data_IF_682768355922
#
_entry.id   IF_682768355922
#
_cell.length_a   1.000
_cell.length_b   1.000
_cell.length_c   1.000
_cell.angle_alpha   90.00
_cell.angle_beta   90.00
_cell.angle_gamma   90.00
#
_symmetry.space_group_name_H-M   'P 1'
#
loop_
_entity.id
_entity.type
_entity.pdbx_description
1 polymer ?
#
# COMPACT_ATOMS: atom_id res chain seq x y z
N UNK A 1 -11.28 -20.48 12.48
CA UNK A 1 -11.18 -20.16 11.17
C UNK A 1 -11.05 -18.33 11.28
N UNK A 2 -10.24 -18.11 10.45
CA UNK A 2 -10.87 -16.15 10.29
C UNK A 2 -11.90 -16.34 9.10
N UNK A 3 -12.79 -16.09 9.23
CA UNK A 3 -13.56 -15.52 7.74
C UNK A 3 -13.44 -14.52 6.91
N UNK A 4 -12.80 -14.75 5.88
CA UNK A 4 -12.53 -13.26 5.08
C UNK A 4 -14.06 -13.26 3.78
N UNK A 5 -14.46 -12.22 3.92
CA UNK A 5 -15.66 -11.94 2.98
C UNK A 5 -15.43 -10.97 1.57
N UNK A 6 -15.78 -11.77 0.75
CA UNK A 6 -15.34 -10.56 -0.40
C UNK A 6 -16.48 -10.41 -1.54
N UNK A 7 -16.35 -8.91 -1.81
CA UNK A 7 -17.54 -8.94 -2.72
C UNK A 7 -16.40 -8.93 -4.46
N UNK A 8 -17.34 -8.94 -5.65
CA UNK A 8 -16.31 -9.12 -6.60
C UNK A 8 -17.41 -8.44 -8.07
N UNK A 9 -17.07 -7.46 -8.42
CA UNK A 9 -17.86 -6.52 -9.19
C UNK A 9 -17.30 -6.50 -10.56
N UNK A 10 -18.21 -6.89 -11.24
CA UNK A 10 -17.83 -7.14 -12.86
C UNK A 10 -18.05 -5.17 -13.28
N UNK A 11 -16.95 -4.85 -14.56
CA UNK A 11 -17.34 -3.84 -14.89
C UNK A 11 -17.65 -3.66 -15.96
N UNK A 12 -19.13 -3.69 -16.45
CA UNK A 12 -19.99 -2.52 -16.14
C UNK A 12 -21.71 -3.18 -15.56
N UNK A 13 -22.13 -2.20 -14.85
CA UNK A 13 -23.63 -2.75 -14.09
C UNK A 13 -23.56 -3.80 -12.40
N UNK A 14 -23.39 -2.43 -11.99
CA UNK A 14 -23.23 -2.58 -9.93
C UNK A 14 -24.88 -3.37 -9.97
N UNK A 15 -25.02 -5.06 -10.15
CA UNK A 15 -25.75 -5.32 -9.10
C UNK A 15 -25.78 -5.71 -8.00
N UNK A 16 -26.66 -5.22 -7.15
CA UNK A 16 -26.62 -4.74 -5.85
C UNK A 16 -26.92 -6.12 -4.85
N UNK A 17 -26.40 -7.47 -5.10
CA UNK A 17 -27.17 -8.69 -4.54
C UNK A 17 -26.02 -9.55 -4.21
N UNK A 18 -25.22 -9.04 -3.18
CA UNK A 18 -24.59 -10.07 -2.39
C UNK A 18 -24.04 -9.46 -1.35
N UNK A 19 -23.80 -10.55 0.17
CA UNK A 19 -23.88 -10.35 1.22
C UNK A 19 -21.97 -10.78 1.75
N UNK A 20 -21.43 -10.26 2.71
CA UNK A 20 -20.27 -10.68 3.09
C UNK A 20 -20.53 -12.02 3.36
N UNK A 21 -21.40 -13.05 4.09
CA UNK A 21 -21.16 -14.01 4.60
C UNK A 21 -21.15 -15.20 3.05
N UNK A 22 -21.17 -14.75 1.98
CA UNK A 22 -21.22 -15.78 0.75
C UNK A 22 -19.43 -16.09 0.36
N UNK A 23 -18.88 -15.75 0.96
CA UNK A 23 -17.39 -15.74 0.20
C UNK A 23 -16.38 -16.01 1.21
N UNK A 24 -16.54 -16.52 2.37
CA UNK A 24 -15.27 -17.15 2.87
C UNK A 24 -14.21 -18.37 2.09
N UNK A 25 -12.99 -17.89 2.05
CA UNK A 25 -11.67 -18.71 1.39
C UNK A 25 -11.45 -19.58 2.34
N UNK A 26 -11.75 -21.31 2.05
CA UNK A 26 -10.50 -22.09 2.88
C UNK A 26 -9.59 -22.75 2.15
N UNK A 27 -8.18 -22.88 3.10
CA UNK A 27 -7.19 -23.87 2.63
C UNK A 27 -7.68 -25.31 3.04
N UNK A 28 -7.71 -26.36 2.61
CA UNK A 28 -7.43 -27.48 2.51
C UNK A 28 -5.97 -27.69 2.69
N UNK A 29 -5.70 -28.76 3.63
CA UNK A 29 -4.46 -29.06 4.21
C UNK A 29 -4.52 -30.50 4.31
N UNK A 30 -4.59 -31.23 2.42
CA UNK A 30 -5.17 -32.69 2.71
C UNK A 30 -4.04 -33.42 3.93
N UNK A 31 -2.83 -32.94 4.03
CA UNK A 31 -1.74 -33.52 5.05
C UNK A 31 -1.99 -33.51 6.46
N UNK A 32 -3.47 -33.52 6.90
CA UNK A 32 -3.60 -33.46 8.46
C UNK A 32 -3.60 -34.85 8.72
N UNK A 33 -2.87 -36.02 8.27
CA UNK A 33 -2.89 -37.40 8.83
C UNK A 33 -0.83 -37.32 8.87
N UNK A 34 -0.92 -36.75 10.17
CA UNK A 34 0.77 -36.75 10.82
C UNK A 34 1.58 -35.52 10.81
N UNK A 35 1.31 -34.80 12.02
CA UNK A 35 2.70 -34.23 12.84
C UNK A 35 3.33 -32.96 12.46
N UNK A 36 3.62 -32.69 11.23
CA UNK A 36 4.58 -32.27 10.94
C UNK A 36 4.12 -31.02 10.79
N UNK A 37 4.30 -29.75 11.39
CA UNK A 37 4.06 -28.45 10.92
C UNK A 37 5.15 -28.00 9.92
N UNK A 38 4.45 -27.45 8.57
CA UNK A 38 5.66 -27.07 7.47
C UNK A 38 4.70 -26.59 6.58
N UNK A 39 4.65 -25.67 5.55
CA UNK A 39 5.74 -24.66 5.29
C UNK A 39 4.69 -23.53 4.44
N UNK A 40 4.39 -22.35 5.10
CA UNK A 40 3.26 -21.53 3.90
C UNK A 40 4.04 -20.90 2.57
N UNK A 41 4.84 -21.78 2.06
CA UNK A 41 5.63 -21.59 0.54
C UNK A 41 5.18 -22.23 0.11
N UNK A 42 4.25 -23.25 0.27
CA UNK A 42 4.04 -24.51 -0.61
C UNK A 42 3.01 -23.93 -1.66
N UNK A 43 2.46 -25.00 -2.65
CA UNK A 43 1.27 -24.93 -3.46
C UNK A 43 0.07 -24.74 -3.04
N UNK A 44 -0.71 -23.99 -2.64
CA UNK A 44 -2.22 -24.14 -2.21
C UNK A 44 -2.97 -24.53 -2.89
N UNK A 45 -3.66 -25.73 -1.61
CA UNK A 45 -5.01 -26.11 -2.57
C UNK A 45 -6.34 -25.16 -1.98
N UNK A 46 -7.38 -24.54 -2.58
CA UNK A 46 -8.14 -23.52 -2.66
C UNK A 46 -9.19 -24.01 -2.83
N UNK A 47 -9.93 -23.85 -1.29
CA UNK A 47 -11.60 -24.67 -1.71
C UNK A 47 -12.19 -23.29 -1.10
N UNK A 48 -13.85 -23.37 -2.05
CA UNK A 48 -14.52 -22.24 -1.69
C UNK A 48 -15.84 -22.71 -0.84
N UNK A 49 -16.34 -21.74 0.02
CA UNK A 49 -17.94 -21.78 0.20
C UNK A 49 -18.73 -21.73 -0.71
N UNK A 50 -18.49 -21.08 -1.52
CA UNK A 50 -20.28 -21.02 -3.08
C UNK A 50 -19.30 -21.03 -4.29
N UNK A 51 -20.33 -21.71 -4.90
CA UNK A 51 -19.57 -21.82 -6.18
C UNK A 51 -20.27 -20.86 -6.77
N UNK A 52 -20.51 -19.55 -6.39
CA UNK A 52 -20.24 -18.13 -7.04
C UNK A 52 -18.54 -17.74 -6.72
N UNK A 53 -18.45 -18.09 -5.53
CA UNK A 53 -16.97 -17.50 -5.25
C UNK A 53 -15.81 -17.80 -6.04
N UNK A 54 -15.75 -19.30 -6.48
CA UNK A 54 -15.11 -20.04 -7.31
C UNK A 54 -15.38 -19.48 -8.84
N UNK A 55 -16.63 -19.67 -9.72
CA UNK A 55 -16.40 -18.97 -10.86
C UNK A 55 -16.19 -18.01 -10.73
N UNK A 56 -16.27 -16.66 -9.96
CA UNK A 56 -16.09 -15.31 -9.75
C UNK A 56 -14.23 -15.15 -10.27
N UNK A 57 -13.58 -16.05 -9.51
CA UNK A 57 -12.12 -15.95 -8.79
C UNK A 57 -11.38 -16.62 -9.77
N UNK A 58 -12.09 -17.93 -10.44
CA UNK A 58 -11.80 -18.26 -11.33
C UNK A 58 -11.95 -17.60 -12.98
N UNK A 59 -13.21 -16.56 -13.52
CA UNK A 59 -13.17 -15.91 -14.14
C UNK A 59 -11.90 -14.37 -14.18
N UNK A 60 -11.73 -14.36 -12.59
CA UNK A 60 -10.72 -13.03 -12.55
C UNK A 60 -8.80 -13.98 -13.29
N UNK A 61 -9.20 -14.90 -12.73
CA UNK A 61 -7.58 -15.77 -12.66
C UNK A 61 -7.58 -15.95 -14.51
N UNK A 62 -8.54 -16.23 -15.39
CA UNK A 62 -8.65 -16.32 -16.62
C UNK A 62 -8.38 -15.19 -17.64
N UNK A 63 -8.85 -14.12 -17.12
CA UNK A 63 -8.63 -12.69 -17.46
C UNK A 63 -6.68 -12.48 -17.17
N UNK A 64 -6.54 -12.62 -15.78
CA UNK A 64 -5.40 -12.58 -15.62
C UNK A 64 -4.21 -13.32 -16.75
N UNK A 65 -4.99 -14.84 -16.69
CA UNK A 65 -4.23 -15.43 -18.38
C UNK A 65 -3.59 -14.88 -19.27
N UNK A 66 -5.34 -14.92 -19.96
CA UNK A 66 -5.37 -14.00 -21.27
C UNK A 66 -5.12 -12.22 -20.97
N UNK A 67 -4.07 -12.26 -20.20
CA UNK A 67 -3.24 -11.33 -20.28
C UNK A 67 -3.81 -9.57 -20.18
N UNK A 68 -5.20 -9.84 -19.51
CA UNK A 68 -5.98 -8.73 -19.02
C UNK A 68 -5.44 -8.51 -17.74
N UNK A 69 -6.09 -6.99 -17.67
CA UNK A 69 -5.96 -6.29 -16.13
C UNK A 69 -7.06 -6.63 -15.19
N UNK A 70 -6.48 -6.80 -14.03
CA UNK A 70 -7.63 -7.22 -12.69
C UNK A 70 -7.34 -6.32 -11.76
N UNK A 71 -7.83 -5.87 -11.18
CA UNK A 71 -7.57 -5.51 -9.69
C UNK A 71 -7.87 -6.12 -8.59
N UNK A 72 -7.01 -5.96 -7.66
CA UNK A 72 -7.73 -7.44 -6.62
C UNK A 72 -7.11 -6.92 -4.84
N UNK A 73 -7.36 -7.48 -3.87
CA UNK A 73 -6.88 -6.84 -2.77
C UNK A 73 -5.54 -7.41 -2.33
N UNK A 74 -4.78 -6.88 -1.58
CA UNK A 74 -3.63 -7.61 -0.67
C UNK A 74 -3.83 -7.17 0.19
N UNK A 75 -2.83 -7.73 1.64
CA UNK A 75 -2.95 -7.05 3.22
C UNK A 75 -2.77 -5.15 3.26
N UNK A 76 -1.48 -5.23 1.86
CA UNK A 76 -0.93 -3.92 2.04
C UNK A 76 -1.90 -2.79 1.75
N UNK A 77 -2.33 -2.69 -0.47
CA UNK A 77 -2.91 -1.97 -0.80
C UNK A 77 -3.46 -3.35 -1.97
N UNK A 78 -4.62 -2.23 -2.76
CA UNK A 78 -5.03 -2.97 -3.80
C UNK A 78 -3.83 -2.77 -5.15
N UNK A 79 -3.94 -4.43 -5.70
CA UNK A 79 -3.07 -4.02 -6.75
C UNK A 79 -3.79 -4.15 -8.16
N UNK A 80 -3.08 -3.42 -9.15
CA UNK A 80 -3.56 -3.71 -10.40
C UNK A 80 -2.22 -4.93 -11.28
N UNK A 81 -2.71 -5.78 -11.31
CA UNK A 81 -2.63 -7.24 -11.80
C UNK A 81 -2.52 -7.44 -13.35
N UNK A 82 -1.58 -8.14 -13.77
CA UNK A 82 -1.53 -8.91 -14.88
C UNK A 82 -0.45 -9.60 -15.09
N UNK A 83 -0.27 -11.08 -16.20
CA UNK A 83 0.42 -12.03 -16.36
C UNK A 83 1.94 -10.95 -16.38
N UNK A 84 3.22 -11.12 -15.44
CA UNK A 84 4.46 -11.12 -15.53
C UNK A 84 5.20 -11.19 -16.20
N UNK A 85 5.21 -12.51 -16.83
CA UNK A 85 6.26 -12.74 -18.05
C UNK A 85 5.50 -12.54 -19.15
N UNK A 86 4.71 -11.39 -19.39
CA UNK A 86 4.07 -11.47 -20.92
C UNK A 86 4.44 -9.37 -20.88
N UNK A 87 5.28 -9.26 -21.80
CA UNK A 87 5.21 -7.29 -22.30
C UNK A 87 4.00 -7.30 -22.65
N UNK A 88 3.28 -7.37 -23.18
CA UNK A 88 1.86 -7.19 -23.81
C UNK A 88 0.84 -6.84 -22.62
N UNK A 89 1.08 -7.95 -21.38
CA UNK A 89 0.31 -7.60 -20.22
C UNK A 89 0.62 -6.80 -19.66
N UNK A 90 2.16 -6.49 -19.00
CA UNK A 90 2.50 -5.04 -18.29
C UNK A 90 2.12 -3.84 -19.37
N UNK A 91 2.49 -3.78 -20.58
CA UNK A 91 2.47 -2.44 -20.64
C UNK A 91 0.90 -2.01 -21.03
N UNK A 92 0.31 -2.75 -20.73
CA UNK A 92 -1.44 -2.63 -20.31
C UNK A 92 -1.47 -1.75 -19.07
N UNK A 93 -0.37 -2.54 -17.98
CA UNK A 93 -0.11 -1.62 -16.93
C UNK A 93 0.05 -0.45 -16.74
N UNK A 94 1.17 -0.34 -17.29
CA UNK A 94 1.51 1.39 -17.91
C UNK A 94 0.84 2.39 -18.42
N UNK A 95 -0.15 1.78 -19.48
CA UNK A 95 -1.33 2.46 -19.99
C UNK A 95 -2.38 3.14 -19.07
N UNK A 96 -2.77 2.38 -18.82
CA UNK A 96 -3.89 2.50 -17.70
C UNK A 96 -3.37 3.48 -16.48
N UNK A 97 -2.33 3.26 -16.02
CA UNK A 97 -1.82 4.14 -15.01
C UNK A 97 -1.35 5.17 -15.28
N UNK A 98 -1.08 5.18 -16.75
CA UNK A 98 -0.22 6.77 -17.32
C UNK A 98 1.58 6.91 -16.52
N UNK A 99 1.68 5.47 -15.92
CA UNK A 99 2.98 5.17 -15.24
C UNK A 99 4.21 5.40 -15.94
N UNK A 100 5.57 6.03 -15.41
CA UNK A 100 6.42 6.20 -15.93
C UNK A 100 7.07 4.78 -16.20
N UNK A 101 7.52 4.60 -17.36
CA UNK A 101 8.56 3.08 -18.35
C UNK A 101 9.53 3.30 -17.45
N UNK A 102 10.24 3.56 -16.70
CA UNK A 102 11.60 3.42 -15.91
C UNK A 102 11.00 3.15 -14.30
N UNK A 103 9.90 3.02 -13.71
CA UNK A 103 9.06 2.51 -12.65
C UNK A 103 8.88 0.86 -12.57
N UNK A 104 10.01 0.23 -12.19
CA UNK A 104 9.55 -1.21 -12.20
C UNK A 104 8.52 -1.82 -10.82
N UNK A 105 8.05 -2.75 -11.73
CA UNK A 105 6.56 -3.53 -11.02
C UNK A 105 7.39 -4.49 -10.17
N UNK A 106 6.33 -4.79 -9.20
CA UNK A 106 6.31 -5.96 -8.29
C UNK A 106 5.90 -7.16 -8.77
N UNK A 107 6.48 -8.24 -8.56
CA UNK A 107 5.91 -9.58 -9.07
C UNK A 107 5.09 -10.46 -8.17
N UNK A 108 3.80 -10.79 -7.52
CA UNK A 108 3.67 -11.24 -6.95
C UNK A 108 3.39 -13.07 -7.23
N UNK A 109 3.66 -13.81 -6.15
CA UNK A 109 3.65 -15.14 -6.26
C UNK A 109 2.59 -16.31 -5.15
N UNK A 110 2.02 -17.47 -5.54
CA UNK A 110 1.40 -18.00 -4.57
C UNK A 110 2.25 -19.01 -4.11
N UNK A 111 3.64 -19.38 -4.53
CA UNK A 111 4.23 -20.45 -3.93
C UNK A 111 5.52 -20.71 -4.46
N UNK A 112 6.92 -20.90 -3.72
CA UNK A 112 8.01 -20.99 -4.48
C UNK A 112 8.75 -21.80 -5.57
N UNK A 113 7.19 -22.62 -6.18
CA UNK A 113 7.52 -23.30 -7.66
C UNK A 113 7.54 -21.71 -8.60
N UNK A 114 6.58 -20.80 -8.15
CA UNK A 114 5.99 -19.57 -9.23
C UNK A 114 7.63 -18.47 -9.25
N UNK A 115 8.40 -18.84 -7.60
CA UNK A 115 9.73 -18.00 -7.30
C UNK A 115 10.72 -18.83 -8.49
N UNK A 116 10.87 -19.93 -8.54
CA UNK A 116 11.66 -20.97 -9.70
C UNK A 116 11.58 -20.30 -11.10
N UNK A 117 10.37 -20.01 -11.77
CA UNK A 117 10.33 -19.70 -12.31
C UNK A 117 11.36 -18.11 -13.30
N UNK A 118 11.17 -17.24 -12.36
CA UNK A 118 12.06 -15.99 -12.31
C UNK A 118 13.00 -15.64 -12.17
N UNK A 119 13.64 -16.66 -11.32
CA UNK A 119 15.69 -16.89 -10.97
C UNK A 119 16.16 -17.46 -11.81
N UNK A 120 17.60 -17.35 -11.87
CA UNK A 120 18.22 -18.20 -13.13
C UNK A 120 18.36 -19.54 -12.18
N UNK A 121 18.35 -20.53 -12.74
CA UNK A 121 18.63 -21.93 -12.32
C UNK A 121 19.78 -22.29 -11.53
N UNK A 122 20.57 -21.65 -11.36
CA UNK A 122 22.17 -21.92 -10.70
C UNK A 122 22.19 -21.01 -9.57
N UNK A 123 21.17 -20.11 -9.62
CA UNK A 123 20.70 -19.02 -8.32
C UNK A 123 20.26 -19.87 -6.74
N UNK A 124 21.58 -19.36 -5.94
CA UNK A 124 21.29 -20.16 -4.25
C UNK A 124 20.65 -18.51 -3.48
N UNK A 125 19.44 -18.64 -3.12
CA UNK A 125 19.33 -17.78 -2.40
C UNK A 125 19.84 -18.07 -0.80
N UNK A 126 20.23 -17.38 -0.43
CA UNK A 126 21.02 -17.01 1.30
C UNK A 126 20.90 -17.04 2.11
N UNK A 127 21.22 -17.71 3.32
CA UNK A 127 20.45 -18.36 4.41
C UNK A 127 19.59 -16.61 5.06
N UNK A 128 20.36 -15.57 5.03
CA UNK A 128 19.70 -14.10 5.57
C UNK A 128 18.62 -13.96 4.81
N UNK A 129 18.32 -14.45 3.67
CA UNK A 129 17.05 -14.01 2.27
C UNK A 129 16.36 -15.31 2.74
N UNK A 130 17.04 -16.29 2.78
CA UNK A 130 15.49 -17.35 3.15
C UNK A 130 15.02 -17.49 4.64
N UNK A 131 15.73 -16.75 5.75
CA UNK A 131 15.39 -16.91 7.02
C UNK A 131 14.18 -15.50 6.93
N UNK A 132 14.24 -14.59 6.25
CA UNK A 132 13.42 -13.35 5.69
C UNK A 132 12.23 -13.74 5.23
N UNK A 133 12.47 -14.76 3.82
CA UNK A 133 11.25 -15.69 3.25
C UNK A 133 10.51 -16.37 4.65
N UNK A 134 11.32 -17.00 5.36
CA UNK A 134 10.18 -18.10 6.39
C UNK A 134 9.51 -17.16 7.49
N UNK A 135 9.87 -15.88 8.05
CA UNK A 135 9.43 -14.89 8.61
C UNK A 135 8.51 -14.23 7.91
N UNK A 136 8.63 -13.94 7.04
CA UNK A 136 7.50 -12.81 6.50
C UNK A 136 6.80 -13.20 4.88
N UNK A 137 7.27 -14.75 4.81
CA UNK A 137 6.39 -14.86 3.72
C UNK A 137 5.40 -15.84 3.64
N UNK A 138 4.40 -15.79 3.74
CA UNK A 138 3.11 -15.00 3.16
C UNK A 138 3.49 -13.41 3.54
N UNK A 139 3.25 -12.67 3.07
CA UNK A 139 3.14 -11.21 4.08
C UNK A 139 3.90 -9.84 2.83
N UNK A 140 3.78 -8.65 3.85
CA UNK A 140 3.92 -7.66 3.23
C UNK A 140 5.89 -7.33 3.07
N UNK A 141 6.31 -8.18 3.00
CA UNK A 141 7.91 -8.62 2.34
C UNK A 141 7.76 -8.63 0.50
N UNK A 142 8.74 -7.45 0.35
CA UNK A 142 9.07 -7.86 -0.91
C UNK A 142 10.79 -7.84 -0.61
N UNK A 143 11.04 -9.08 -1.48
CA UNK A 143 12.71 -9.45 -2.14
C UNK A 143 12.85 -9.19 -3.29
N UNK A 144 14.31 -8.42 -3.66
CA UNK A 144 14.62 -8.41 -4.68
C UNK A 144 15.53 -9.65 -5.48
N UNK A 145 15.42 -10.21 -6.70
CA UNK A 145 16.13 -11.57 -7.18
C UNK A 145 16.68 -11.25 -8.22
N UNK A 146 17.42 -11.47 -8.58
CA UNK A 146 18.46 -11.85 -10.26
C UNK A 146 16.75 -12.13 -11.00
N UNK A 147 16.56 -11.82 -12.50
CA UNK A 147 16.05 -12.15 -13.29
C UNK A 147 16.57 -13.66 -14.07
N UNK A 148 16.05 -15.25 -14.35
CA UNK A 148 16.88 -15.69 -14.70
C UNK A 148 16.32 -15.49 -16.25
N UNK A 149 16.92 -16.57 -17.33
CA UNK A 149 16.91 -16.29 -18.59
C UNK A 149 16.15 -17.73 -18.93
N UNK A 150 15.29 -17.65 -20.08
CA UNK A 150 14.46 -18.08 -20.87
C UNK A 150 15.15 -18.90 -22.15
N UNK A 151 14.66 -20.28 -22.53
CA UNK A 151 15.63 -20.98 -23.62
C UNK A 151 16.13 -20.19 -24.77
N UNK A 152 15.37 -19.72 -25.12
CA UNK A 152 16.08 -18.57 -26.27
C UNK A 152 16.90 -17.36 -25.89
N UNK A 153 16.83 -17.19 -24.47
CA UNK A 153 18.23 -16.56 -23.87
C UNK A 153 17.63 -15.31 -23.54
N UNK A 154 16.33 -14.97 -23.80
CA UNK A 154 15.60 -13.86 -23.33
C UNK A 154 15.38 -13.48 -21.43
N UNK A 155 15.58 -12.41 -21.29
CA UNK A 155 14.89 -12.51 -19.75
C UNK A 155 13.50 -13.22 -19.34
N UNK A 156 13.56 -13.76 -18.44
CA UNK A 156 12.39 -14.28 -18.13
C UNK A 156 10.94 -13.89 -17.60
N UNK A 157 11.47 -12.82 -16.81
CA UNK A 157 10.54 -11.45 -16.48
C UNK A 157 10.97 -10.29 -17.81
N UNK A 158 9.75 -9.58 -18.63
CA UNK A 158 10.07 -8.70 -18.97
C UNK A 158 11.24 -7.36 -18.97
N UNK A 159 11.87 -7.00 -19.98
CA UNK A 159 12.28 -5.44 -19.22
C UNK A 159 11.19 -4.53 -19.04
N UNK A 160 9.93 -5.00 -19.69
CA UNK A 160 8.74 -3.99 -18.84
C UNK A 160 8.23 -4.02 -17.81
N UNK A 161 8.58 -5.19 -17.19
CA UNK A 161 8.46 -5.14 -15.99
C UNK A 161 9.50 -4.74 -14.80
N UNK A 162 10.79 -5.27 -15.33
CA UNK A 162 12.09 -4.74 -14.31
C UNK A 162 12.83 -3.36 -15.08
N UNK A 163 12.23 -2.53 -16.12
CA UNK A 163 12.75 -1.37 -16.30
C UNK A 163 14.54 -1.33 -16.81
N UNK A 164 14.40 -2.83 -17.49
CA UNK A 164 15.88 -3.20 -17.78
C UNK A 164 16.68 -3.52 -16.53
N UNK A 165 15.69 -3.53 -15.56
CA UNK A 165 17.04 -3.33 -14.55
C UNK A 165 17.39 -5.22 -14.45
N UNK A 166 18.87 -5.91 -13.88
CA UNK A 166 18.79 -6.92 -13.78
C UNK A 166 18.28 -7.88 -12.66
N UNK A 167 17.45 -7.05 -11.58
CA UNK A 167 16.32 -7.99 -10.81
C UNK A 167 15.48 -7.18 -10.81
N UNK A 168 14.45 -8.15 -10.29
CA UNK A 168 13.10 -7.59 -10.03
C UNK A 168 12.55 -8.20 -8.54
N UNK A 169 11.74 -7.11 -8.07
CA UNK A 169 11.01 -7.71 -6.79
C UNK A 169 10.10 -8.33 -6.84
N UNK A 170 10.22 -9.18 -6.24
CA UNK A 170 9.08 -10.41 -5.69
C UNK A 170 8.54 -10.60 -4.28
N UNK A 171 7.11 -10.56 -4.79
CA UNK A 171 6.41 -10.74 -2.84
C UNK A 171 5.15 -11.92 -3.20
N UNK A 172 5.06 -12.72 -1.79
CA UNK A 172 4.12 -13.74 -1.62
C UNK A 172 3.31 -12.61 -0.59
N UNK A 173 1.93 -12.28 -1.03
CA UNK A 173 1.06 -11.67 -0.53
C UNK A 173 0.46 -12.63 0.37
N UNK A 174 0.10 -12.18 1.81
CA UNK A 174 -0.41 -13.35 2.64
C UNK A 174 -2.34 -12.99 2.73
N UNK A 175 -2.74 -12.29 1.91
CA UNK A 175 -4.21 -12.05 1.84
C UNK A 175 -4.62 -12.97 1.06
N UNK A 176 -5.66 -13.81 1.62
CA UNK A 176 -6.55 -14.89 1.26
C UNK A 176 -6.70 -14.96 -0.48
N UNK A 177 -7.62 -14.21 -0.85
CA UNK A 177 -7.93 -13.58 -2.18
C UNK A 177 -6.59 -13.72 -3.21
N UNK A 178 -5.76 -13.06 -2.47
CA UNK A 178 -4.91 -12.41 -3.59
C UNK A 178 -4.44 -13.97 -3.86
N UNK A 179 -3.35 -14.58 -2.49
CA UNK A 179 -2.86 -15.64 -3.22
C UNK A 179 -3.69 -17.28 -3.98
N UNK A 180 -4.75 -17.28 -3.37
CA UNK A 180 -6.13 -17.92 -4.17
C UNK A 180 -5.89 -17.66 -5.58
N UNK A 181 -6.50 -16.01 -5.97
CA UNK A 181 -6.55 -15.65 -7.18
C UNK A 181 -4.74 -15.73 -7.98
N UNK A 182 -3.75 -15.83 -7.61
CA UNK A 182 -2.52 -16.12 -8.08
C UNK A 182 -2.28 -17.33 -8.53
N UNK A 183 -2.24 -18.43 -7.51
CA UNK A 183 -2.53 -19.99 -7.29
C UNK A 183 -3.74 -20.61 -8.44
N UNK A 184 -4.78 -19.47 -8.79
CA UNK A 184 -5.52 -20.38 -9.65
C UNK A 184 -5.56 -19.38 -11.25
N UNK A 185 -4.68 -18.58 -11.02
CA UNK A 185 -4.16 -18.20 -12.29
C UNK A 185 -3.06 -18.86 -13.13
N UNK A 186 -2.03 -19.77 -11.76
CA UNK A 186 -1.10 -20.53 -12.41
C UNK A 186 -0.01 -19.82 -13.10
N UNK A 187 0.08 -18.56 -12.90
CA UNK A 187 1.29 -17.69 -13.26
C UNK A 187 1.51 -16.35 -12.69
N UNK A 188 3.22 -15.73 -12.48
CA UNK A 188 3.10 -14.99 -11.53
C UNK A 188 2.54 -13.94 -12.64
N UNK A 189 2.29 -12.80 -11.33
CA UNK A 189 1.35 -11.65 -11.12
C UNK A 189 2.58 -10.40 -11.04
N UNK A 190 2.67 -9.44 -12.16
CA UNK A 190 3.26 -8.02 -11.80
C UNK A 190 2.02 -7.17 -11.61
N UNK A 191 2.05 -6.54 -10.31
CA UNK A 191 1.07 -5.75 -10.01
C UNK A 191 1.72 -4.56 -8.98
N UNK A 192 1.99 -3.08 -9.49
CA UNK A 192 1.64 -2.24 -8.90
C UNK A 192 0.50 -1.64 -7.94
N UNK A 193 -0.05 -0.54 -7.34
CA UNK A 193 -0.92 0.01 -6.76
C UNK A 193 -1.89 0.50 -7.47
N UNK A 194 -3.55 -0.30 -7.58
CA UNK A 194 -4.40 -0.37 -8.67
C UNK A 194 -4.93 1.16 -8.58
N UNK A 195 -4.41 2.31 -8.41
CA UNK A 195 -5.02 3.72 -8.38
C UNK A 195 -4.17 4.98 -9.62
N UNK A 196 -5.03 5.71 -9.95
CA UNK A 196 -3.72 6.33 -11.52
C UNK A 196 -2.60 7.30 -10.75
N UNK A 197 -1.51 7.17 -11.67
CA UNK A 197 -0.31 7.54 -11.13
C UNK A 197 -0.22 9.06 -10.15
N UNK A 198 0.35 9.16 -9.21
CA UNK A 198 0.92 10.58 -8.56
C UNK A 198 -0.62 9.76 -7.37
N UNK A 199 -1.43 9.47 -7.17
CA UNK A 199 -2.65 9.39 -6.29
C UNK A 199 -2.16 8.39 -4.93
N UNK A 200 -3.02 8.69 -3.81
CA UNK A 200 -2.43 8.09 -2.83
C UNK A 200 -3.05 6.40 -3.38
N UNK A 201 -2.17 5.56 -2.95
CA UNK A 201 -2.64 3.97 -3.05
C UNK A 201 -4.16 3.44 -2.96
N UNK A 202 -4.76 2.95 -3.10
CA UNK A 202 -5.96 2.37 -2.88
C UNK A 202 -6.14 1.24 -1.53
N UNK A 203 -6.64 1.05 -0.67
CA UNK A 203 -6.95 0.50 -0.01
C UNK A 203 -8.46 -0.27 0.08
N UNK A 204 -8.79 0.26 -0.24
CA UNK A 204 -10.53 -0.45 -0.70
C UNK A 204 -10.33 -0.41 -2.21
N UNK A 205 -11.59 -1.38 -2.43
CA UNK A 205 -12.12 -1.60 -4.20
C UNK A 205 -12.65 -0.39 -4.48
N UNK A 206 -13.82 0.33 -3.82
CA UNK A 206 -14.13 1.59 -4.24
C UNK A 206 -13.09 2.56 -4.71
N UNK A 207 -11.81 2.83 -3.71
CA UNK A 207 -10.55 3.77 -4.30
C UNK A 207 -9.89 3.42 -5.45
N UNK A 208 -9.90 1.91 -5.82
CA UNK A 208 -9.97 1.32 -7.19
C UNK A 208 -10.42 2.06 -8.26
N UNK A 209 -11.97 1.81 -8.02
CA UNK A 209 -13.60 1.80 -9.00
C UNK A 209 -12.99 3.82 -9.34
N UNK A 210 -13.21 4.22 -8.44
CA UNK A 210 -12.87 5.67 -8.40
C UNK A 210 -11.78 6.11 -9.63
N UNK A 211 -10.44 5.29 -9.27
CA UNK A 211 -9.41 6.38 -10.27
C UNK A 211 -9.32 5.26 -11.10
N UNK A 212 -9.84 3.88 -11.47
CA UNK A 212 -9.69 3.28 -12.53
C UNK A 212 -11.18 2.71 -13.63
N UNK A 213 -12.10 2.77 -12.43
CA UNK A 213 -13.48 2.49 -13.12
C UNK A 213 -14.07 3.73 -14.66
N UNK A 214 -13.64 5.02 -14.47
CA UNK A 214 -14.06 5.61 -15.43
C UNK A 214 -13.02 4.94 -16.49
N UNK A 215 -11.76 5.04 -16.84
CA UNK A 215 -10.92 4.63 -17.92
C UNK A 215 -11.19 3.48 -19.17
N UNK A 216 -12.01 2.58 -18.10
CA UNK A 216 -13.02 1.37 -18.68
C UNK A 216 -11.49 0.62 -18.86
N UNK A 217 -10.53 0.42 -18.42
CA UNK A 217 -9.00 -0.35 -18.61
C UNK A 217 -9.58 -1.83 -17.78
N UNK A 218 -10.14 -2.09 -16.84
CA UNK A 218 -10.38 -2.91 -16.44
C UNK A 218 -10.52 -4.14 -16.53
N UNK A 219 -10.65 -5.40 -17.06
CA UNK A 219 -11.79 -6.66 -16.71
C UNK A 219 -12.32 -6.69 -15.72
N UNK A 220 -11.67 -6.50 -14.58
CA UNK A 220 -12.62 -7.75 -13.26
C UNK A 220 -12.02 -6.52 -11.94
N UNK A 221 -12.52 -6.31 -11.28
CA UNK A 221 -12.04 -5.62 -9.47
C UNK A 221 -12.58 -6.67 -8.41
N UNK A 222 -11.80 -7.56 -7.77
CA UNK A 222 -12.30 -8.32 -6.48
C UNK A 222 -11.84 -7.57 -5.60
N UNK A 223 -12.98 -7.77 -4.83
CA UNK A 223 -13.47 -6.84 -3.65
C UNK A 223 -12.99 -7.45 -2.22
N UNK A 224 -12.15 -7.51 -1.62
CA UNK A 224 -12.12 -8.25 -0.35
C UNK A 224 -11.95 -7.79 0.98
N UNK A 225 -12.77 -6.21 0.65
CA UNK A 225 -12.97 -5.43 1.65
C UNK A 225 -11.41 -4.35 1.73
N UNK A 226 -11.20 -3.85 3.06
CA UNK A 226 -10.20 -2.93 3.47
C UNK A 226 -9.09 -4.24 3.31
N UNK A 227 -7.68 -3.04 2.81
CA UNK A 227 -6.51 -3.58 3.62
C UNK A 227 -6.32 -3.34 4.88
N UNK A 228 -5.61 -4.52 5.69
CA UNK A 228 -5.45 -4.21 7.06
C UNK A 228 -3.57 -3.42 7.50
N UNK A 229 -3.03 -3.49 6.80
CA UNK A 229 -1.89 -2.89 6.59
C UNK A 229 -1.90 -1.58 6.52
N UNK A 230 -2.45 -1.00 5.31
CA UNK A 230 -2.89 0.00 4.67
C UNK A 230 -1.26 1.05 3.89
N UNK A 231 -0.50 0.73 3.93
CA UNK A 231 0.97 1.05 3.33
C UNK A 231 1.22 -0.22 2.43
N UNK A 232 2.14 0.21 1.59
CA UNK A 232 2.88 -0.72 0.50
C UNK A 232 3.68 -1.76 1.40
N UNK A 233 4.36 -3.37 0.67
CA UNK A 233 5.35 -3.66 1.34
C UNK A 233 6.62 -2.93 1.28
N UNK A 234 7.42 -3.62 2.71
CA UNK A 234 8.88 -3.05 3.03
C UNK A 234 9.68 -3.65 1.68
N UNK A 235 10.19 -3.20 1.15
CA UNK A 235 11.62 -3.76 -0.27
C UNK A 235 12.65 -3.93 0.66
N UNK A 236 12.90 -5.04 0.62
CA UNK A 236 14.29 -5.23 0.65
C UNK A 236 15.74 -5.80 -0.61
N UNK A 237 16.58 -5.32 -0.37
CA UNK A 237 17.71 -6.23 -1.43
C UNK A 237 18.57 -6.83 -0.28
N UNK A 238 18.49 -8.18 -0.52
CA UNK A 238 19.26 -8.77 0.45
C UNK A 238 20.26 -10.00 -0.64
N UNK A 239 19.69 -9.66 -1.89
CA UNK A 239 20.72 -10.61 -2.77
C UNK A 239 21.60 -10.16 -3.68
N UNK A 240 21.72 -8.76 -3.83
CA UNK A 240 22.40 -8.47 -4.44
C UNK A 240 24.41 -7.97 -4.00
N UNK A 241 23.98 -7.68 -2.61
CA UNK A 241 25.19 -7.42 -2.24
C UNK A 241 25.83 -8.41 -1.07
N UNK A 242 27.01 -8.77 -0.83
CA UNK A 242 27.35 -9.80 0.01
C UNK A 242 27.50 -9.57 1.50
N UNK A 243 27.10 -10.09 2.31
CA UNK A 243 27.07 -9.51 3.72
C UNK A 243 26.15 -8.51 4.22
N UNK A 244 25.25 -7.57 3.13
CA UNK A 244 24.76 -6.56 3.25
C UNK A 244 23.23 -6.92 3.11
N UNK A 245 21.92 -6.64 4.26
CA UNK A 245 20.66 -6.89 3.83
C UNK A 245 19.79 -4.74 3.45
N UNK A 246 19.82 -4.59 2.78
CA UNK A 246 19.59 -3.11 2.35
C UNK A 246 17.58 -3.00 2.10
N UNK A 247 17.38 -2.06 3.64
CA UNK A 247 15.75 -1.72 2.86
C UNK A 247 15.81 -0.46 1.82
N UNK A 248 15.30 -0.98 0.82
CA UNK A 248 14.73 0.13 0.07
C UNK A 248 13.52 1.25 0.22
N UNK A 249 12.48 0.28 0.44
CA UNK A 249 11.64 1.30 0.86
C UNK A 249 10.85 0.80 2.15
N UNK A 250 10.95 1.54 2.77
CA UNK A 250 10.46 0.96 4.28
C UNK A 250 9.07 0.74 4.30
N UNK A 251 7.74 0.25 4.82
CA UNK A 251 6.40 -0.55 4.94
C UNK A 251 6.14 -1.47 5.79
N UNK A 252 5.09 -2.62 5.09
CA UNK A 252 4.37 -3.51 6.11
C UNK A 252 5.05 -3.85 7.25
N UNK A 253 6.89 -4.13 7.18
CA UNK A 253 7.26 -4.54 8.06
C UNK A 253 8.60 -4.25 8.50
N UNK A 254 8.57 -3.73 9.79
CA UNK A 254 9.22 -2.33 10.39
C UNK A 254 10.95 -2.99 10.39
N UNK A 255 11.91 -2.12 10.40
CA UNK A 255 13.22 -2.13 10.40
C UNK A 255 13.59 -3.29 11.49
N UNK A 256 13.05 -3.01 12.72
CA UNK A 256 13.01 -4.02 14.04
C UNK A 256 12.55 -5.40 13.88
N UNK A 257 11.99 -5.09 13.20
CA UNK A 257 11.72 -6.97 12.36
C UNK A 257 12.87 -7.52 11.71
N UNK A 258 12.66 -6.64 10.86
CA UNK A 258 13.90 -7.52 10.59
C UNK A 258 14.95 -7.28 11.02
N UNK A 259 15.98 -6.23 11.79
CA UNK A 259 16.62 -7.32 12.56
C UNK A 259 16.50 -7.96 13.35
N UNK A 260 15.40 -7.98 14.21
CA UNK A 260 15.37 -9.25 15.08
C UNK A 260 15.75 -10.88 14.22
N UNK A 261 14.63 -10.72 12.69
CA UNK A 261 15.43 -11.62 12.44
C UNK A 261 16.66 -12.26 11.66
N UNK A 262 17.37 -11.23 11.73
CA UNK A 262 19.12 -11.05 10.82
C UNK A 262 19.88 -11.45 12.49
N UNK A 263 19.27 -11.14 13.40
CA UNK A 263 20.47 -11.10 14.83
C UNK A 263 20.90 -12.36 14.72
N UNK A 264 20.60 -13.71 14.05
CA UNK A 264 21.83 -15.10 14.02
C UNK A 264 22.65 -14.84 13.23
N UNK A 265 22.70 -14.09 12.58
CA UNK A 265 23.68 -13.57 11.03
C UNK A 265 24.79 -12.42 11.52
N UNK A 266 25.37 -12.44 12.64
CA UNK A 266 26.39 -11.25 12.96
C UNK A 266 27.20 -10.72 11.85
N UNK A 267 27.22 -11.39 10.77
CA UNK A 267 28.09 -10.76 9.74
C UNK A 267 27.46 -9.84 8.45
N UNK A 268 25.64 -10.08 8.85
CA UNK A 268 24.95 -9.15 7.77
C UNK A 268 24.17 -7.75 8.70
N UNK A 269 25.15 -6.81 7.80
CA UNK A 269 24.57 -5.55 8.16
C UNK A 269 23.45 -5.45 7.33
N UNK A 270 22.69 -4.35 8.69
CA UNK A 270 21.37 -4.20 8.24
C UNK A 270 21.35 -2.53 7.64
N UNK A 271 20.78 -2.06 6.63
CA UNK A 271 21.22 -0.91 6.06
C UNK A 271 19.94 -0.22 5.54
N UNK A 272 19.28 0.88 6.24
CA UNK A 272 18.05 1.71 5.56
C UNK A 272 18.28 2.47 4.62
N UNK A 273 18.14 2.81 3.52
CA UNK A 273 18.20 3.52 2.49
C UNK A 273 17.62 4.96 3.20
N UNK A 274 18.59 6.25 2.51
CA UNK A 274 18.07 7.54 3.48
C UNK A 274 18.06 7.50 4.42
N UNK A 275 18.81 6.72 5.46
CA UNK A 275 19.69 7.04 6.90
C UNK A 275 20.73 6.09 6.87
N UNK A 276 21.46 4.82 6.38
CA UNK A 276 22.11 4.12 6.28
C UNK A 276 23.31 4.77 5.10
N UNK A 277 22.75 4.65 3.94
CA UNK A 277 23.40 4.68 2.36
C UNK A 277 22.63 6.01 2.11
N UNK A 278 24.41 6.65 1.50
CA UNK A 278 23.77 8.57 0.68
C UNK A 278 22.50 8.02 -0.26
N UNK A 279 21.73 8.91 -0.15
CA UNK A 279 20.61 9.41 -1.33
C UNK A 279 21.88 9.52 -2.45
N UNK A 280 22.22 8.52 -3.08
CA UNK A 280 23.02 8.73 -4.39
C UNK A 280 22.35 9.91 -5.49
N UNK A 281 22.79 10.96 -6.46
CA UNK A 281 21.67 10.94 -7.67
C UNK A 281 21.62 10.10 -8.60
N UNK A 282 22.22 9.32 -8.64
CA UNK A 282 21.93 7.93 -9.90
C UNK A 282 21.39 6.59 -9.76
N UNK A 283 20.66 6.53 -8.35
CA UNK A 283 19.93 5.64 -7.65
C UNK A 283 18.42 6.19 -7.28
N UNK A 284 18.47 7.64 -7.61
CA UNK A 284 17.65 8.67 -7.36
C UNK A 284 17.06 8.27 -9.20
N UNK A 285 17.80 8.54 -10.00
CA UNK A 285 18.04 8.71 -11.46
C UNK A 285 17.13 7.41 -12.22
N UNK A 286 17.57 6.28 -11.71
CA UNK A 286 17.29 5.40 -12.23
C UNK A 286 16.94 4.32 -11.26
N UNK A 287 15.68 4.13 -10.65
CA UNK A 287 15.08 3.26 -9.31
C UNK A 287 14.77 2.04 -9.74
N UNK A 288 15.63 0.99 -8.56
CA UNK A 288 15.12 -0.28 -8.99
C UNK A 288 13.98 -0.68 -8.30
N UNK A 289 13.07 0.24 -7.38
CA UNK A 289 12.27 -0.59 -6.92
C UNK A 289 11.27 0.75 -6.84
N UNK A 290 9.68 0.62 -6.97
CA UNK A 290 9.18 1.07 -6.82
C UNK A 290 8.71 1.75 -5.89
N UNK A 291 8.10 3.52 -5.99
CA UNK A 291 8.24 4.33 -4.55
C UNK A 291 9.46 4.84 -4.42
N UNK A 292 10.72 5.45 -5.28
CA UNK A 292 11.82 5.93 -5.21
C UNK A 292 11.85 7.72 -5.67
N UNK A 293 11.87 7.94 -6.99
CA UNK A 293 11.92 8.68 -7.26
C UNK A 293 10.82 9.83 -7.64
N UNK A 294 9.49 9.47 -8.31
CA UNK A 294 8.30 10.32 -8.02
C UNK A 294 7.97 10.70 -6.96
N UNK A 295 7.53 12.03 -7.09
CA UNK A 295 6.14 12.48 -5.72
C UNK A 295 5.20 11.52 -6.30
N UNK A 296 4.68 10.79 -5.37
CA UNK A 296 3.88 9.59 -5.11
C UNK A 296 3.25 10.19 -3.92
N UNK A 297 1.79 9.56 -3.97
CA UNK A 297 0.63 9.47 -2.80
C UNK A 297 0.44 11.18 -2.97
N UNK A 298 0.43 11.83 -3.09
CA UNK A 298 -0.07 13.29 -3.60
C UNK A 298 -1.92 13.19 -4.05
N UNK A 299 -2.87 13.55 -2.70
CA UNK A 299 -3.96 14.48 -3.00
C UNK A 299 -3.79 15.67 -4.05
N UNK A 300 -5.27 16.04 -4.30
CA UNK A 300 -5.09 16.97 -5.44
C UNK A 300 -5.31 18.18 -4.28
N UNK A 301 -5.54 18.04 -3.42
CA UNK A 301 -5.36 18.91 -1.54
C UNK A 301 -3.88 19.40 -1.44
N UNK A 302 -3.99 20.49 -0.90
CA UNK A 302 -2.43 20.55 -0.86
C UNK A 302 -2.02 20.03 0.80
N UNK A 303 -0.89 19.14 1.09
CA UNK A 303 -0.34 18.47 2.30
C UNK A 303 0.21 19.18 2.91
N UNK A 304 -0.02 19.43 4.50
CA UNK A 304 0.94 20.08 5.23
C UNK A 304 0.87 19.22 6.06
N UNK A 305 2.32 19.18 6.15
CA UNK A 305 2.68 18.58 7.84
C UNK A 305 3.47 18.93 8.79
N UNK A 306 2.45 18.87 10.21
CA UNK A 306 3.09 19.89 11.16
C UNK A 306 3.74 18.57 11.92
N UNK A 307 4.69 19.20 12.90
CA UNK A 307 4.88 18.53 14.05
C UNK A 307 4.84 19.28 15.27
N UNK A 308 5.10 18.77 16.38
CA UNK A 308 5.61 19.36 17.80
C UNK A 308 6.55 20.64 17.94
N UNK A 309 6.54 21.56 18.20
CA UNK A 309 7.16 23.01 18.29
C UNK A 309 6.92 22.84 20.13
N UNK A 310 7.88 24.31 19.98
CA UNK A 310 8.00 24.96 21.40
C UNK A 310 6.82 26.00 21.67
N UNK A 311 6.66 26.45 22.88
CA UNK A 311 5.59 27.45 22.96
C UNK A 311 6.00 28.94 22.38
N UNK A 312 7.39 29.38 21.36
CA UNK A 312 7.51 29.89 20.92
C UNK A 312 6.72 30.12 19.71
N UNK A 313 6.41 28.81 19.05
CA UNK A 313 5.94 28.37 17.51
C UNK A 313 4.83 28.69 17.48
N UNK A 314 3.93 29.04 16.19
CA UNK A 314 2.64 29.20 15.96
C UNK A 314 1.77 28.17 16.38
N UNK A 315 0.72 29.03 17.04
CA UNK A 315 -0.35 27.71 17.23
C UNK A 315 -0.96 27.03 15.57
N UNK A 316 -1.79 25.89 16.10
CA UNK A 316 -2.46 25.13 15.01
C UNK A 316 -2.99 25.72 14.18
N UNK A 317 -4.20 26.58 14.57
CA UNK A 317 -4.95 27.02 13.95
C UNK A 317 -4.46 28.41 13.35
N UNK A 318 -3.65 29.10 13.86
CA UNK A 318 -3.12 30.00 13.15
C UNK A 318 -1.88 29.57 12.25
N UNK A 319 -1.85 28.34 11.99
CA UNK A 319 -0.94 27.56 11.04
C UNK A 319 -2.28 27.55 9.81
N UNK A 320 -2.91 26.83 9.95
CA UNK A 320 -4.17 26.36 9.29
C UNK A 320 -4.91 27.78 8.27
N UNK A 321 -5.56 28.66 9.50
CA UNK A 321 -5.87 30.13 8.72
C UNK A 321 -4.58 30.68 8.29
N UNK A 322 -3.64 30.83 8.18
CA UNK A 322 -2.75 31.38 7.05
C UNK A 322 -2.95 30.69 6.12
N UNK A 323 -2.48 29.13 5.97
CA UNK A 323 -2.29 28.78 4.91
C UNK A 323 -3.20 29.06 3.99
N UNK A 324 -4.87 28.44 4.59
CA UNK A 324 -5.79 28.57 4.44
C UNK A 324 -6.28 30.02 2.89
N UNK A 325 -5.93 30.80 3.95
CA UNK A 325 -5.95 32.44 3.52
C UNK A 325 -4.91 32.43 1.81
N UNK A 326 -3.91 31.67 1.84
CA UNK A 326 -2.94 31.87 0.55
C UNK A 326 -3.73 30.90 -0.67
N UNK A 327 -4.83 30.36 -0.26
CA UNK A 327 -5.20 29.45 -1.53
C UNK A 327 -7.13 30.05 -2.40
N UNK A 328 -6.47 31.45 -1.51
CA UNK A 328 -7.46 31.93 -2.81
C UNK A 328 -8.51 31.63 -3.10
N UNK A 329 -9.32 30.95 -1.81
CA UNK A 329 -10.56 30.35 -2.20
C UNK A 329 -11.92 31.41 -2.55
N UNK A 330 -13.04 31.19 -3.55
CA UNK A 330 -14.01 32.09 -3.23
C UNK A 330 -15.13 31.45 -2.14
N UNK A 331 -14.82 30.74 -1.73
CA UNK A 331 -15.85 30.32 -0.75
C UNK A 331 -14.53 29.99 0.54
N UNK A 332 -15.53 29.07 1.62
CA UNK A 332 -14.68 28.75 2.83
C UNK A 332 -13.69 27.84 2.65
N UNK A 333 -12.83 27.94 3.49
CA UNK A 333 -11.43 26.97 2.80
C UNK A 333 -12.09 25.77 3.67
N UNK A 334 -11.45 24.62 2.68
CA UNK A 334 -12.24 23.32 3.30
C UNK A 334 -11.08 22.17 3.85
N UNK A 335 -10.90 22.07 4.79
CA UNK A 335 -9.63 21.99 5.64
C UNK A 335 -9.59 20.39 6.23
N UNK A 336 -9.47 19.93 5.90
CA UNK A 336 -9.31 18.13 6.56
C UNK A 336 -7.90 18.04 7.45
N UNK A 337 -8.11 17.85 8.62
CA UNK A 337 -7.32 17.01 9.69
C UNK A 337 -6.79 16.34 9.52
N UNK A 338 -5.77 15.62 9.65
CA UNK A 338 -5.55 14.01 9.45
C UNK A 338 -4.60 14.00 11.11
N UNK A 339 -5.21 13.77 12.16
CA UNK A 339 -4.88 13.74 13.47
C UNK A 339 -4.93 12.41 14.24
N UNK A 340 -3.81 11.99 15.04
CA UNK A 340 -4.51 11.25 16.59
C UNK A 340 -5.08 11.89 17.04
N UNK A 341 -5.84 11.17 17.53
CA UNK A 341 -7.24 11.95 18.51
C UNK A 341 -6.73 11.85 19.96
N UNK A 342 -5.28 11.30 20.69
CA UNK A 342 -4.76 11.64 21.75
C UNK A 342 -3.68 12.64 22.10
N UNK A 343 -3.54 13.50 20.08
CA UNK A 343 -2.80 14.37 19.70
C UNK A 343 -2.25 15.44 20.75
N UNK A 344 -1.21 15.78 21.47
CA UNK A 344 -0.91 17.02 21.79
C UNK A 344 -1.62 18.56 20.92
N UNK A 345 -0.92 18.30 19.47
CA UNK A 345 -1.88 19.29 17.95
C UNK A 345 -3.27 19.22 18.22
N UNK A 346 -3.76 18.67 18.51
CA UNK A 346 -5.31 18.40 18.70
C UNK A 346 -6.16 19.22 19.73
N UNK A 347 -5.61 19.06 20.88
CA UNK A 347 -5.57 19.73 21.70
C UNK A 347 -5.44 20.80 21.98
N UNK A 348 -4.40 21.64 21.23
CA UNK A 348 -3.62 23.00 20.95
C UNK A 348 -4.84 23.65 20.12
N UNK A 349 -5.53 23.16 19.11
CA UNK A 349 -6.39 23.98 17.93
C UNK A 349 -7.41 24.41 18.96
N UNK A 350 -7.91 24.73 20.02
CA UNK A 350 -9.01 25.17 20.50
C UNK A 350 -10.30 24.86 20.03
N UNK A 351 -10.56 23.75 19.58
CA UNK A 351 -11.89 23.63 18.78
C UNK A 351 -12.49 22.79 19.70
N UNK A 352 -13.72 23.37 20.41
CA UNK A 352 -14.50 22.07 21.41
C UNK A 352 -15.07 21.15 20.70
N UNK A 353 -15.68 21.28 19.97
CA UNK A 353 -16.77 20.28 19.18
C UNK A 353 -15.98 19.03 18.46
N UNK A 354 -14.77 19.15 17.37
CA UNK A 354 -13.73 18.13 17.48
C UNK A 354 -13.12 17.76 18.37
N UNK A 355 -12.55 18.44 19.68
CA UNK A 355 -12.06 17.99 20.53
C UNK A 355 -13.24 16.95 21.19
N UNK A 356 -14.17 17.20 21.67
CA UNK A 356 -15.33 16.46 22.33
C UNK A 356 -15.57 14.99 21.38
N UNK A 357 -16.04 15.19 20.29
CA UNK A 357 -16.07 14.32 19.67
C UNK A 357 -14.76 13.16 19.32
N UNK A 358 -13.35 13.78 19.32
CA UNK A 358 -12.01 13.02 19.65
C UNK A 358 -12.27 11.87 20.96
N UNK A 359 -12.50 12.74 22.19
CA UNK A 359 -12.49 12.19 23.43
C UNK A 359 -13.80 11.16 23.81
N UNK A 360 -14.94 11.21 23.16
CA UNK A 360 -15.84 10.17 22.13
C UNK A 360 -15.64 8.72 22.26
N UNK A 361 -13.95 8.64 21.37
CA UNK A 361 -13.52 7.66 21.03
C UNK A 361 -14.37 6.69 19.81
N UNK A 362 -14.82 7.80 18.96
CA UNK A 362 -15.92 7.54 17.80
C UNK A 362 -15.56 6.36 16.86
N UNK A 363 -15.87 5.06 17.16
CA UNK A 363 -15.92 4.50 15.61
C UNK A 363 -16.12 4.82 14.43
N UNK A 364 -16.82 5.98 13.97
CA UNK A 364 -16.31 6.59 12.97
C UNK A 364 -15.09 7.55 12.69
N UNK A 365 -14.21 7.17 11.23
CA UNK A 365 -13.43 8.14 10.89
C UNK A 365 -13.64 9.24 10.84
N UNK A 366 -13.95 9.98 10.61
CA UNK A 366 -14.15 11.46 9.89
C UNK A 366 -15.55 11.54 10.75
N UNK A 367 -14.87 13.49 11.77
CA UNK A 367 -16.13 14.14 12.83
C UNK A 367 -17.03 14.49 11.40
N UNK A 368 -17.96 15.16 12.59
CA UNK A 368 -18.36 16.33 11.95
C UNK A 368 -18.14 17.38 11.26
N UNK A 369 -18.44 18.41 10.36
CA UNK A 369 -17.95 19.38 10.00
C UNK A 369 -18.28 21.21 10.71
N UNK A 370 -17.33 21.49 11.18
CA UNK A 370 -16.95 22.43 12.26
C UNK A 370 -17.01 23.80 10.77
N UNK A 371 -17.27 25.09 11.33
CA UNK A 371 -17.57 26.09 10.85
C UNK A 371 -17.12 27.15 11.39
N UNK A 372 -16.19 27.84 10.79
CA UNK A 372 -15.08 28.87 11.53
C UNK A 372 -15.31 30.16 10.56
N UNK A 373 -14.79 31.71 10.69
CA UNK A 373 -15.10 32.17 9.66
C UNK A 373 -14.01 31.97 8.57
N UNK A 374 -14.41 31.92 7.23
CA UNK A 374 -13.50 31.93 6.28
C UNK A 374 -12.80 30.29 6.16
N UNK A 375 -13.31 28.85 7.37
CA UNK A 375 -12.85 27.45 7.07
C UNK A 375 -14.21 26.87 7.19
N UNK A 376 -13.80 25.62 6.77
CA UNK A 376 -14.54 24.81 6.92
C UNK A 376 -13.76 23.34 7.30
N UNK A 377 -13.59 22.68 8.75
CA UNK A 377 -12.94 21.88 9.42
C UNK A 377 -13.21 20.49 9.61
N UNK A 378 -13.12 19.27 9.07
CA UNK A 378 -13.29 18.32 9.44
C UNK A 378 -12.08 17.45 9.87
N UNK A 379 -12.38 16.66 10.90
CA UNK A 379 -11.17 15.39 11.38
C UNK A 379 -11.07 14.28 10.97
N UNK A 380 -10.19 13.77 10.31
CA UNK A 380 -9.77 12.82 10.03
C UNK A 380 -8.84 11.76 10.86
N UNK A 381 -9.96 10.62 11.60
CA UNK A 381 -8.50 9.89 12.89
C UNK A 381 -8.04 9.10 12.52
N UNK A 382 -6.67 9.39 12.89
CA UNK A 382 -5.58 8.20 12.58
C UNK A 382 -5.46 6.87 13.37
N UNK A 383 -6.42 7.05 14.60
CA UNK A 383 -6.43 6.48 15.94
C UNK A 383 -5.59 7.16 16.82
N UNK A 384 -5.27 6.27 17.14
CA UNK A 384 -3.73 6.73 18.96
C UNK A 384 -2.68 6.80 18.21
N UNK A 385 -1.72 7.89 18.96
CA UNK A 385 -0.24 8.06 18.87
C UNK A 385 0.21 6.45 18.85
N UNK A 386 0.06 6.20 20.24
CA UNK A 386 0.50 4.75 21.12
C UNK A 386 0.08 3.43 19.76
N UNK A 387 -0.46 3.89 18.54
CA UNK A 387 -1.12 2.69 17.61
C UNK A 387 -0.55 3.32 15.95
N UNK A 388 0.61 2.93 16.07
CA UNK A 388 0.85 3.43 14.43
C UNK A 388 0.50 2.48 13.42
N UNK A 389 0.48 0.94 13.69
CA UNK A 389 -0.41 0.60 12.66
C UNK A 389 -1.45 1.04 12.52
N UNK A 390 -2.47 1.35 13.33
CA UNK A 390 -3.67 1.97 13.35
C UNK A 390 -3.32 3.04 12.01
N UNK A 391 -2.97 3.71 12.13
CA UNK A 391 -2.47 5.21 11.64
C UNK A 391 -2.09 4.89 10.12
N UNK A 392 -1.22 3.61 10.10
CA UNK A 392 -0.49 3.23 9.13
C UNK A 392 -1.55 2.47 7.84
N UNK A 393 -2.92 1.99 8.55
CA UNK A 393 -4.10 1.58 7.70
C UNK A 393 -4.55 2.33 7.45
N UNK A 394 -4.96 3.69 8.11
CA UNK A 394 -5.89 4.38 7.74
C UNK A 394 -5.14 5.77 6.88
N UNK A 395 -3.94 5.79 6.60
CA UNK A 395 -3.20 6.71 5.94
C UNK A 395 -3.42 7.10 4.45
N UNK A 396 -3.95 6.02 3.65
CA UNK A 396 -4.00 6.16 2.43
C UNK A 396 -5.97 6.60 2.40
N UNK A 397 -6.58 5.90 2.79
CA UNK A 397 -8.06 6.08 3.35
C UNK A 397 -8.06 7.22 3.65
N UNK A 398 -7.53 8.31 4.69
CA UNK A 398 -7.80 9.36 4.64
C UNK A 398 -7.69 10.13 4.10
N UNK A 399 -6.52 10.18 3.26
CA UNK A 399 -5.63 11.52 2.45
C UNK A 399 -7.00 11.09 1.23
N UNK A 400 -7.59 9.87 0.96
CA UNK A 400 -8.37 9.83 -0.47
C UNK A 400 -9.92 10.52 -0.01
N UNK A 401 -10.26 9.98 1.12
CA UNK A 401 -11.51 10.44 1.89
C UNK A 401 -11.80 12.12 1.38
N UNK A 402 -9.94 12.65 2.04
CA UNK A 402 -10.45 14.28 2.37
C UNK A 402 -10.25 14.70 0.78
N UNK A 403 -9.83 14.21 -0.43
CA UNK A 403 -9.88 14.55 -1.16
C UNK A 403 -10.95 14.41 -2.33
N UNK A 404 -11.94 12.53 -2.06
CA UNK A 404 -12.77 13.04 -2.51
C UNK A 404 -14.07 13.17 -2.44
N UNK A 405 -14.50 14.31 -1.79
CA UNK A 405 -15.52 15.39 -2.17
C UNK A 405 -16.91 14.78 -0.76
N UNK A 406 -16.13 14.43 0.13
CA UNK A 406 -17.66 13.06 1.42
C UNK A 406 -18.47 13.58 1.74
N UNK A 407 -18.05 15.06 2.68
CA UNK A 407 -18.11 15.27 4.01
C UNK A 407 -18.84 16.50 4.13
N UNK A 408 -19.53 17.28 3.19
CA UNK A 408 -19.23 18.79 3.13
C UNK A 408 -20.46 19.44 3.75
N UNK A 409 -21.06 18.93 4.80
CA UNK A 409 -22.69 19.32 4.68
C UNK A 409 -23.71 19.57 3.26
N UNK A 410 -23.88 19.01 2.68
CA UNK A 410 -24.72 18.61 1.50
C UNK A 410 -24.10 19.43 0.39
N UNK A 411 -23.16 20.04 0.43
CA UNK A 411 -22.06 19.86 -1.18
C UNK A 411 -21.12 19.37 -1.22
N UNK A 412 -21.08 18.57 -2.33
CA UNK A 412 -19.26 17.57 -2.11
C UNK A 412 -18.16 18.19 -2.63
N UNK A 413 -17.11 18.28 -2.39
CA UNK A 413 -16.33 19.20 -2.99
C UNK A 413 -14.96 18.82 -2.06
N UNK A 414 -13.43 18.46 -2.68
CA UNK A 414 -12.43 18.15 -2.42
C UNK A 414 -12.33 19.28 -0.77
N UNK A 415 -10.87 18.48 -0.35
CA UNK A 415 -10.62 19.75 0.49
C UNK A 415 -9.52 20.47 -0.05
N UNK A 416 -9.04 21.80 0.29
CA UNK A 416 -8.58 22.35 -0.37
C UNK A 416 -7.04 22.37 0.45
N UNK A 417 -7.13 22.30 1.49
CA UNK A 417 -5.44 21.48 2.64
C UNK A 417 -6.10 20.81 3.35
N UNK A 418 -4.98 19.31 3.09
CA UNK A 418 -5.15 18.36 4.38
C UNK A 418 -3.47 18.98 5.25
N UNK A 419 -3.96 18.86 6.84
CA UNK A 419 -3.01 18.96 8.09
C UNK A 419 -2.53 17.40 8.39
N UNK A 420 -1.74 17.07 8.03
CA UNK A 420 -0.64 16.12 9.12
C UNK A 420 -0.41 16.17 10.05
N UNK A 421 -0.24 14.92 10.46
CA UNK A 421 0.58 15.40 11.69
C UNK A 421 2.08 14.33 11.38
N UNK A 422 3.12 14.56 11.75
CA UNK A 422 4.31 14.17 12.07
C UNK A 422 3.60 13.00 12.62
N UNK A 423 4.43 11.42 12.83
CA UNK A 423 4.35 10.67 13.77
C UNK A 423 5.99 10.06 14.11
N UNK A 424 6.41 9.67 15.10
CA UNK A 424 7.38 8.79 15.66
C UNK A 424 8.17 8.38 14.64
N UNK A 425 9.44 7.95 13.84
CA UNK A 425 9.85 6.86 12.47
C UNK A 425 10.31 5.55 13.58
N UNK A 426 10.52 5.19 14.24
CA UNK A 426 9.79 4.06 14.81
C UNK A 426 8.66 2.68 14.55
N UNK A 427 8.83 1.72 14.30
CA UNK A 427 8.31 0.55 13.84
C UNK A 427 7.61 1.12 12.80
N UNK A 428 6.23 0.49 12.35
CA UNK A 428 5.66 1.37 11.30
C UNK A 428 5.77 3.07 10.70
N UNK A 429 5.82 3.82 12.02
CA UNK A 429 5.93 5.20 11.66
C UNK A 429 6.80 5.85 11.00
N UNK A 430 8.00 4.83 10.48
CA UNK A 430 9.29 5.18 9.17
C UNK A 430 8.12 5.09 7.65
N UNK A 431 7.22 3.98 7.79
CA UNK A 431 6.39 3.91 6.22
C UNK A 431 5.60 4.91 6.17
N UNK A 432 4.85 5.09 7.66
CA UNK A 432 4.46 6.01 7.56
C UNK A 432 4.68 7.65 7.13
N UNK A 433 5.78 7.95 7.82
CA UNK A 433 6.37 9.34 7.36
C UNK A 433 7.36 9.33 6.38
N UNK A 434 7.73 7.83 5.57
CA UNK A 434 8.27 7.95 4.10
C UNK A 434 7.15 8.52 3.05
N UNK A 435 5.85 7.87 3.53
CA UNK A 435 4.79 8.62 2.35
C UNK A 435 4.00 9.85 2.81
N UNK A 436 4.12 10.43 3.91
CA UNK A 436 3.52 11.53 4.27
C UNK A 436 4.46 12.95 3.87
N UNK A 437 6.23 12.48 4.17
CA UNK A 437 6.81 13.34 3.34
C UNK A 437 7.06 13.45 1.57
N UNK A 438 6.38 12.60 1.18
CA UNK A 438 6.33 12.64 -0.45
C UNK A 438 4.75 13.43 -0.97
N UNK A 439 3.93 13.00 0.09
CA UNK A 439 2.66 13.86 -0.27
C UNK A 439 2.64 15.43 0.04
N UNK A 440 3.58 15.76 1.18
CA UNK A 440 3.45 17.05 2.27
C UNK A 440 4.18 18.06 1.24
N UNK A 441 3.25 19.49 0.32
CA UNK A 441 4.55 20.72 0.54
C UNK A 441 4.96 21.10 0.94
N UNK A 442 4.77 21.50 2.03
CA UNK A 442 5.67 21.53 3.38
C UNK A 442 5.67 21.30 4.71
N UNK A 443 6.32 21.16 5.76
CA UNK A 443 6.77 21.18 7.21
C UNK A 443 6.65 22.34 8.09
N UNK A 444 5.96 22.33 8.88
CA UNK A 444 5.98 23.48 9.98
C UNK A 444 6.00 22.69 11.34
N UNK A 445 6.76 23.29 12.27
CA UNK A 445 6.49 23.49 13.70
C UNK A 445 5.48 24.45 14.25
N UNK A 446 4.23 23.54 15.11
CA UNK A 446 3.26 24.31 15.81
C UNK A 446 3.33 24.08 17.09
N UNK A 447 3.26 25.07 17.84
CA UNK A 447 3.50 24.99 19.48
C UNK A 447 2.16 24.20 20.14
N UNK A 448 2.69 23.19 20.92
CA UNK A 448 1.93 22.62 21.71
C UNK A 448 2.18 22.24 23.06
N UNK A 449 1.19 22.36 24.02
CA UNK A 449 0.74 22.71 25.32
C UNK A 449 1.87 21.89 26.43
#
# INVERSE_FOLDING_TARGET
MPQIHTQILPVPHVSSSLQPRDFGLQFCDESQRQGTMKEPLERLQVSFLTEKSKRSLETAADHLRSGELVAFPTETVYGLGAYALRSDASERIYAAKNRPADNPLIVHISDTTMLQQILPDAFKINEACKALMQAFWPGPLTLLFPVGQASDGSPTVPSTVTCGQPTVGVRMPSHPVARALISLAGVPIAAPSANASGRPSPTTAAHVMNDLGPRNVLSYIVDGGECHVGVESTVVDATTVSGEVRVLRPGGITVEQLSKVLRPFPSVLLRVYGKDLARSAVQEAAPTTPGMKYRHYSPDARVLLVSDGVSSDPTLLHVITNTASSLDCQRDARVGLMLALDSPLLQSLGIPEIHQWALSQPSERLSPVVRLPGLQLCLYSLGQRSAPDMAARRLFDGLRTLDACVAWSGQEGACDLIVAEEVDETGMGLAIMNRLRKAASSTIRVAVP
#
